data_IF_903303155592
#
_entry.id   IF_903303155592
#
_cell.length_a   1.000
_cell.length_b   1.000
_cell.length_c   1.000
_cell.angle_alpha   90.00
_cell.angle_beta   90.00
_cell.angle_gamma   90.00
#
_symmetry.space_group_name_H-M   'P 1'
#
loop_
_entity.id
_entity.type
_entity.pdbx_description
1 polymer ?
#
# COMPACT_ATOMS: atom_id res chain seq x y z
N UNK A 1 -14.19 17.05 6.76
CA UNK A 1 -14.96 16.61 7.82
C UNK A 1 -14.71 17.44 9.40
N UNK A 2 -15.44 18.04 10.27
CA UNK A 2 -15.40 17.85 11.32
C UNK A 2 -14.67 17.28 12.06
N UNK A 3 -13.47 17.32 12.87
CA UNK A 3 -12.39 16.39 13.37
C UNK A 3 -12.88 16.31 14.81
N UNK A 4 -14.25 16.74 15.81
CA UNK A 4 -14.94 16.22 16.88
C UNK A 4 -15.86 15.09 16.81
N UNK A 5 -15.74 13.98 16.16
CA UNK A 5 -16.60 12.83 15.83
C UNK A 5 -16.65 11.54 15.75
N UNK A 6 -15.42 10.96 16.00
CA UNK A 6 -15.24 10.19 16.17
C UNK A 6 -15.14 9.46 18.07
N UNK A 7 -16.53 9.14 18.01
CA UNK A 7 -16.88 8.80 19.86
C UNK A 7 -17.02 7.34 20.19
N UNK A 8 -17.29 6.26 19.00
CA UNK A 8 -17.69 4.92 18.79
C UNK A 8 -16.90 4.29 17.86
N UNK A 9 -16.89 3.04 18.21
CA UNK A 9 -16.53 2.20 17.44
C UNK A 9 -16.97 1.84 15.62
N UNK A 10 -18.13 2.22 16.28
CA UNK A 10 -19.26 2.67 14.78
C UNK A 10 -18.82 3.30 14.01
N UNK A 11 -18.60 4.59 14.47
CA UNK A 11 -18.16 6.22 13.72
C UNK A 11 -16.82 6.11 13.08
N UNK A 12 -16.01 4.88 13.95
CA UNK A 12 -14.72 4.41 13.28
C UNK A 12 -15.04 3.57 12.09
N UNK A 13 -15.90 2.58 12.62
CA UNK A 13 -16.26 1.72 11.46
C UNK A 13 -16.19 2.67 9.74
N UNK A 14 -17.53 3.05 9.82
CA UNK A 14 -18.21 4.18 8.65
C UNK A 14 -16.48 4.80 8.46
N UNK A 15 -16.07 5.79 9.09
CA UNK A 15 -14.95 6.38 9.08
C UNK A 15 -13.72 5.38 8.09
N UNK A 16 -13.51 4.49 8.85
CA UNK A 16 -12.31 3.38 8.19
C UNK A 16 -13.03 2.86 6.66
N UNK A 17 -14.36 2.26 6.47
CA UNK A 17 -15.26 1.98 5.18
C UNK A 17 -14.83 2.72 3.81
N UNK A 18 -14.90 4.01 3.88
CA UNK A 18 -14.88 4.75 3.02
C UNK A 18 -13.30 4.85 2.76
N UNK A 19 -12.07 4.73 3.19
CA UNK A 19 -11.25 4.54 2.67
C UNK A 19 -10.71 3.06 2.57
N UNK A 20 -10.79 2.00 3.15
CA UNK A 20 -10.65 0.56 2.68
C UNK A 20 -11.55 0.34 1.79
N UNK A 21 -11.07 0.79 0.46
CA UNK A 21 -11.55 0.30 -0.85
C UNK A 21 -11.03 -0.74 -0.73
N UNK A 22 -11.78 -2.21 -0.79
CA UNK A 22 -11.01 -3.52 -1.27
C UNK A 22 -9.96 -3.16 -2.32
N UNK A 23 -9.21 -3.72 -2.84
CA UNK A 23 -8.31 -3.64 -3.95
C UNK A 23 -9.08 -4.15 -4.97
N UNK A 24 -9.85 -3.58 -5.27
CA UNK A 24 -10.40 -4.74 -6.95
C UNK A 24 -9.52 -5.04 -7.67
N UNK A 25 -10.12 -6.49 -8.20
CA UNK A 25 -8.85 -7.13 -8.51
C UNK A 25 -8.88 -6.62 -10.46
N UNK A 26 -8.23 -6.71 -10.77
CA UNK A 26 -7.72 -6.43 -11.90
C UNK A 26 -8.35 -6.78 -12.81
N UNK A 27 -9.72 -6.13 -13.17
CA UNK A 27 -10.63 -6.28 -14.29
C UNK A 27 -10.22 -7.28 -15.65
N UNK A 28 -10.59 -8.34 -15.77
CA UNK A 28 -10.39 -8.97 -17.14
C UNK A 28 -10.01 -8.07 -18.50
N UNK A 29 -8.93 -7.83 -18.48
CA UNK A 29 -8.22 -7.37 -19.55
C UNK A 29 -8.04 -8.92 -20.38
N UNK A 30 -8.69 -8.90 -21.85
CA UNK A 30 -8.61 -9.86 -22.70
C UNK A 30 -7.15 -10.13 -23.18
N UNK A 31 -6.71 -11.18 -22.67
CA UNK A 31 -5.05 -11.12 -23.12
C UNK A 31 -4.12 -11.86 -21.89
N UNK A 32 -4.60 -10.61 -20.41
CA UNK A 32 -3.69 -11.06 -19.15
C UNK A 32 -4.58 -12.33 -18.43
N UNK A 33 -3.01 -13.21 -18.24
CA UNK A 33 -3.41 -14.05 -17.40
C UNK A 33 -3.21 -13.84 -15.93
N UNK A 34 -4.30 -13.70 -15.31
CA UNK A 34 -4.73 -12.74 -13.94
C UNK A 34 -4.22 -14.04 -12.74
N UNK A 35 -3.26 -13.95 -12.27
CA UNK A 35 -2.77 -14.92 -10.92
C UNK A 35 -2.97 -14.11 -9.72
N UNK A 36 -3.80 -14.79 -8.75
CA UNK A 36 -3.95 -14.69 -7.67
C UNK A 36 -3.02 -14.68 -6.30
N UNK A 37 -2.46 -13.53 -5.61
CA UNK A 37 -1.21 -14.13 -4.78
C UNK A 37 -2.23 -13.95 -3.40
N UNK A 38 -2.34 -14.77 -2.43
CA UNK A 38 -2.85 -14.73 -0.95
C UNK A 38 -2.30 -13.77 -0.06
N UNK A 39 -2.73 -13.15 0.63
CA UNK A 39 -1.38 -12.64 1.91
C UNK A 39 -2.98 -12.52 3.00
N UNK A 40 -1.97 -12.44 4.43
CA UNK A 40 -2.22 -13.15 5.42
C UNK A 40 -3.13 -11.20 6.03
N UNK A 41 -2.33 -10.40 5.81
CA UNK A 41 -3.32 -8.94 5.28
C UNK A 41 -2.13 -8.38 4.77
N UNK A 42 -2.57 -6.81 4.70
CA UNK A 42 -1.67 -5.24 4.70
C UNK A 42 -0.03 -5.41 5.17
N UNK A 43 0.12 -5.46 6.37
CA UNK A 43 1.51 -5.96 6.82
C UNK A 43 2.27 -7.07 5.93
N UNK A 44 1.89 -8.31 5.77
CA UNK A 44 2.33 -9.16 4.59
C UNK A 44 2.80 -9.00 3.52
N UNK A 45 1.19 -8.45 3.01
CA UNK A 45 1.46 -7.53 1.41
C UNK A 45 2.45 -6.27 1.22
N UNK A 46 2.82 -5.55 2.34
CA UNK A 46 3.54 -4.50 2.11
C UNK A 46 4.98 -4.89 2.39
N UNK A 47 5.01 -6.50 3.01
CA UNK A 47 6.83 -6.67 3.54
C UNK A 47 6.71 -7.50 2.35
N UNK A 48 6.31 -8.13 1.85
CA UNK A 48 6.40 -8.55 0.41
C UNK A 48 7.38 -7.67 -0.67
N UNK A 49 6.21 -6.33 -0.67
CA UNK A 49 6.56 -5.41 -1.66
C UNK A 49 7.91 -4.70 -0.95
N UNK A 50 8.07 -4.70 0.09
CA UNK A 50 9.51 -4.41 0.47
C UNK A 50 10.75 -4.95 -0.22
N UNK A 51 10.31 -6.26 0.40
CA UNK A 51 11.54 -7.11 -0.62
C UNK A 51 11.71 -7.42 -1.47
N UNK A 52 10.66 -7.26 -2.74
CA UNK A 52 11.16 -6.88 -3.95
C UNK A 52 11.83 -5.46 -4.41
N UNK A 53 11.41 -4.32 -4.14
CA UNK A 53 12.15 -3.48 -3.93
C UNK A 53 13.64 -3.59 -3.34
N UNK A 54 14.03 -4.10 -2.15
CA UNK A 54 15.07 -4.64 -1.68
C UNK A 54 16.37 -5.21 -2.14
N UNK A 55 15.18 -6.31 -3.11
CA UNK A 55 15.99 -6.93 -3.81
C UNK A 55 16.62 -6.22 -5.65
N UNK A 56 15.39 -5.34 -5.81
CA UNK A 56 16.00 -4.32 -7.18
C UNK A 56 17.01 -3.77 -6.91
N UNK A 57 16.96 -2.93 -5.42
CA UNK A 57 17.98 -1.94 -4.89
C UNK A 57 19.75 -2.52 -5.21
N UNK A 58 19.60 -3.99 -4.57
CA UNK A 58 20.87 -4.80 -4.46
C UNK A 58 21.28 -5.15 -6.08
N UNK A 59 20.73 -5.46 -6.06
CA UNK A 59 21.04 -5.51 -8.42
C UNK A 59 21.76 -4.35 -8.64
N UNK A 60 20.63 -3.29 -8.62
CA UNK A 60 21.78 -2.10 -8.86
C UNK A 60 22.50 -1.62 -8.46
N UNK A 61 22.55 -1.51 -7.24
CA UNK A 61 24.04 -1.49 -6.20
C UNK A 61 25.22 -2.14 -6.16
N UNK A 62 25.07 -3.66 -6.90
CA UNK A 62 26.16 -4.73 -7.06
C UNK A 62 27.15 -4.25 -8.63
N UNK A 63 26.42 -3.47 -9.31
CA UNK A 63 26.71 -3.02 -11.00
C UNK A 63 27.12 -4.55 -11.34
N UNK A 64 26.27 -4.95 -11.40
CA UNK A 64 25.73 -6.56 -11.77
C UNK A 64 24.54 -6.57 -13.11
N UNK A 65 24.46 -4.93 -13.82
CA UNK A 65 23.62 -4.65 -14.26
C UNK A 65 23.90 -4.99 -15.88
N UNK A 66 25.13 -5.83 -16.47
CA UNK A 66 25.01 -6.70 -17.41
C UNK A 66 24.94 -8.21 -17.44
N UNK A 67 24.61 -8.71 -16.28
CA UNK A 67 23.88 -9.82 -16.37
C UNK A 67 22.61 -10.24 -16.21
N UNK A 68 22.03 -9.19 -16.20
CA UNK A 68 20.20 -9.53 -15.49
C UNK A 68 19.59 -10.14 -16.46
N UNK A 69 19.62 -11.41 -16.02
CA UNK A 69 18.36 -11.76 -16.04
C UNK A 69 17.01 -11.63 -15.40
N UNK A 70 16.67 -10.57 -14.89
CA UNK A 70 15.73 -10.28 -14.22
C UNK A 70 15.46 -8.58 -15.13
N UNK A 71 14.26 -8.89 -15.36
CA UNK A 71 13.25 -7.41 -15.50
C UNK A 71 13.06 -6.40 -14.41
N UNK A 72 14.11 -5.67 -13.87
CA UNK A 72 13.72 -4.52 -12.57
C UNK A 72 12.42 -4.35 -12.85
N UNK A 73 12.27 -3.52 -13.75
CA UNK A 73 11.38 -2.76 -14.39
C UNK A 73 9.74 -3.41 -13.99
N UNK A 74 9.69 -4.72 -14.35
CA UNK A 74 8.92 -5.42 -14.11
C UNK A 74 8.50 -6.12 -12.54
N UNK A 75 9.75 -5.72 -12.05
CA UNK A 75 9.57 -6.69 -10.71
C UNK A 75 9.19 -5.32 -9.52
N UNK A 76 9.52 -4.36 -9.85
CA UNK A 76 9.29 -2.64 -9.24
C UNK A 76 7.65 -2.41 -9.63
N UNK A 77 7.16 -2.57 -10.58
CA UNK A 77 5.87 -2.67 -11.23
C UNK A 77 4.85 -3.73 -10.29
N UNK A 78 5.56 -5.04 -10.04
CA UNK A 78 4.74 -5.70 -8.78
C UNK A 78 4.53 -5.20 -7.16
N UNK A 79 5.75 -4.62 -7.01
CA UNK A 79 6.15 -3.82 -5.59
C UNK A 79 5.62 -2.55 -5.74
N UNK A 80 4.29 -1.47 -6.73
CA UNK A 80 4.00 -0.85 -6.90
C UNK A 80 2.58 -1.70 -6.65
N UNK A 81 1.94 -2.56 -7.03
CA UNK A 81 0.87 -3.18 -6.76
C UNK A 81 0.81 -3.35 -5.26
N UNK A 82 1.49 -4.06 -5.09
CA UNK A 82 1.85 -4.31 -3.22
C UNK A 82 1.98 -3.08 -2.36
N UNK A 83 1.46 -2.05 -2.58
CA UNK A 83 1.53 -0.69 -1.72
C UNK A 83 -0.18 -0.61 -1.28
N UNK A 84 -0.50 -0.77 -0.14
CA UNK A 84 -2.06 -0.52 0.30
C UNK A 84 -2.23 1.01 0.04
N UNK A 85 -2.02 2.17 -1.25
CA UNK A 85 -2.20 3.56 -1.14
C UNK A 85 -3.64 3.97 -0.44
N UNK A 86 -4.86 3.15 -0.91
CA UNK A 86 -5.95 4.08 -0.10
C UNK A 86 -5.76 3.80 2.13
N UNK A 87 -5.13 2.87 2.00
CA UNK A 87 -5.02 2.42 3.51
C UNK A 87 -4.09 3.08 4.02
N UNK A 88 -2.88 3.46 3.67
CA UNK A 88 -1.82 5.19 3.79
C UNK A 88 -2.54 6.59 4.13
N UNK A 89 -3.75 6.61 3.15
CA UNK A 89 -4.52 7.77 3.42
C UNK A 89 -5.17 8.36 4.57
N UNK A 90 -5.51 7.04 5.11
CA UNK A 90 -6.45 6.61 6.70
C UNK A 90 -5.03 7.40 7.83
N UNK A 91 -4.13 6.66 7.79
CA UNK A 91 -2.84 6.85 8.22
C UNK A 91 -2.85 8.84 8.78
N UNK A 92 -2.32 9.12 7.76
CA UNK A 92 -2.65 10.99 7.09
C UNK A 92 -3.49 11.04 7.89
N UNK A 93 -4.81 10.91 7.90
CA UNK A 93 -5.83 11.73 8.22
C UNK A 93 -5.68 11.43 10.22
N UNK A 94 -5.50 10.18 10.50
CA UNK A 94 -5.24 9.87 11.76
C UNK A 94 -4.14 10.77 12.75
N UNK A 95 -3.07 10.94 11.78
CA UNK A 95 -2.37 11.73 12.00
C UNK A 95 -2.62 13.14 12.43
N UNK A 96 -2.92 13.70 11.43
CA UNK A 96 -4.20 14.71 10.86
C UNK A 96 -4.84 15.35 12.38
N UNK A 97 -5.89 14.09 12.60
CA UNK A 97 -6.61 14.17 13.87
C UNK A 97 -5.97 14.33 15.21
N UNK A 98 -4.60 13.54 15.46
CA UNK A 98 -3.98 13.53 16.44
C UNK A 98 -3.31 14.60 16.83
N UNK A 99 -2.84 15.52 15.56
CA UNK A 99 -1.61 16.40 16.08
C UNK A 99 -2.58 18.21 15.65
N UNK A 100 -3.87 18.15 15.17
CA UNK A 100 -4.79 19.78 15.08
C UNK A 100 -4.68 20.03 16.27
N UNK A 101 -4.50 19.42 17.42
CA UNK A 101 -5.37 19.76 18.56
C UNK A 101 -4.19 20.45 19.62
N UNK A 102 -3.03 20.45 18.78
CA UNK A 102 -2.14 21.49 19.52
C UNK A 102 -1.85 23.07 19.13
N UNK A 103 -2.74 23.32 17.86
CA UNK A 103 -2.32 25.03 17.77
C UNK A 103 -3.82 26.06 18.67
N UNK A 104 -4.49 25.60 19.96
CA UNK A 104 -5.49 26.25 20.52
C UNK A 104 -4.94 26.46 21.87
N UNK A 105 -3.26 26.72 21.74
CA UNK A 105 -2.31 27.23 22.96
C UNK A 105 -1.73 28.80 22.63
#
# INVERSE_FOLDING_TARGET
METDKIKTLEEFKDFASYHFKLLKPAGDKVGESTREIRFYGYTDMTCLGVNLIKMCLNVVYSDELDNREIYIGSVLELALQLIPSAEIEVLDEIYRMLNEKSEDK
#
